data_IF_967311887998
#
_entry.id   IF_967311887998
#
_cell.length_a   1.000
_cell.length_b   1.000
_cell.length_c   1.000
_cell.angle_alpha   90.00
_cell.angle_beta   90.00
_cell.angle_gamma   90.00
#
_symmetry.space_group_name_H-M   'P 1'
#
loop_
_entity.id
_entity.type
_entity.pdbx_description
1 polymer ?
#
# COMPACT_ATOMS: atom_id res chain seq x y z
N UNK A 1 -4.50 -5.81 0.99
CA UNK A 1 -5.65 -5.95 1.46
C UNK A 1 -6.96 -4.94 1.01
N UNK A 2 -8.19 -5.80 0.99
CA UNK A 2 -8.95 -4.77 0.10
C UNK A 2 -10.56 -4.85 1.60
N UNK A 3 -10.50 -3.63 1.68
CA UNK A 3 -11.56 -2.91 2.70
C UNK A 3 -13.29 -3.08 1.94
N UNK A 4 -13.84 -4.12 1.93
CA UNK A 4 -15.09 -3.75 1.33
C UNK A 4 -16.46 -3.41 2.43
N UNK A 5 -16.41 -2.27 1.66
CA UNK A 5 -17.50 -1.46 2.76
C UNK A 5 -18.84 -1.24 1.63
N UNK A 6 -19.51 -1.99 2.45
CA UNK A 6 -21.29 -2.33 2.10
C UNK A 6 -22.23 -1.15 2.94
N UNK A 7 -21.96 -0.32 3.35
CA UNK A 7 -22.01 0.64 3.76
C UNK A 7 -22.32 2.45 3.24
N UNK A 8 -22.82 3.52 3.78
CA UNK A 8 -22.38 4.89 3.33
C UNK A 8 -20.79 4.97 2.82
N UNK A 9 -20.18 5.68 2.56
CA UNK A 9 -18.77 6.48 2.13
C UNK A 9 -18.25 6.64 3.53
N UNK A 10 -17.14 6.24 3.47
CA UNK A 10 -16.50 6.42 4.70
C UNK A 10 -15.12 6.89 4.71
N UNK A 11 -14.19 7.49 5.28
CA UNK A 11 -12.66 8.21 5.40
C UNK A 11 -11.90 7.16 6.60
N UNK A 12 -10.84 6.67 6.45
CA UNK A 12 -9.68 5.94 6.86
C UNK A 12 -8.96 6.79 7.43
N UNK A 13 -9.05 7.64 8.27
CA UNK A 13 -8.34 8.49 9.68
C UNK A 13 -6.76 8.04 9.60
N UNK A 14 -6.26 6.90 10.42
CA UNK A 14 -5.29 6.38 10.67
C UNK A 14 -5.38 4.94 10.95
N UNK A 15 -3.95 3.68 10.54
CA UNK A 15 -3.83 2.96 11.22
C UNK A 15 -3.04 2.62 12.45
N UNK A 16 -3.03 2.01 13.11
CA UNK A 16 -1.83 0.98 14.69
C UNK A 16 -1.68 -0.43 14.03
N UNK A 17 -0.42 -0.54 15.14
CA UNK A 17 -0.03 -2.33 15.14
C UNK A 17 0.71 -2.33 15.98
N UNK A 18 0.94 -3.22 16.95
CA UNK A 18 2.23 -3.56 18.11
C UNK A 18 3.04 -3.71 17.07
N UNK A 19 3.33 -4.04 16.27
CA UNK A 19 4.59 -4.37 15.75
C UNK A 19 5.22 -3.51 14.70
N UNK A 20 4.93 -2.22 15.00
CA UNK A 20 5.63 -1.18 14.57
C UNK A 20 5.19 0.24 15.77
N UNK A 21 6.25 1.07 15.54
CA UNK A 21 6.31 2.13 15.66
C UNK A 21 5.09 3.39 15.42
N UNK A 22 5.02 3.33 13.82
CA UNK A 22 3.77 3.98 13.51
C UNK A 22 3.85 3.17 12.44
N UNK A 23 2.24 3.75 11.91
CA UNK A 23 1.71 3.46 10.49
C UNK A 23 1.16 4.83 9.91
N UNK A 24 1.99 5.30 8.46
CA UNK A 24 1.31 6.07 7.90
C UNK A 24 0.70 5.68 6.34
N UNK A 25 -0.47 6.17 6.24
CA UNK A 25 -1.14 6.27 4.89
C UNK A 25 -0.20 6.70 3.86
N UNK A 26 -0.15 6.03 2.75
CA UNK A 26 0.66 6.79 1.60
C UNK A 26 -0.69 6.58 0.37
N UNK A 27 -0.38 6.88 -0.89
CA UNK A 27 -0.98 6.62 -1.95
C UNK A 27 0.15 7.41 -3.36
N UNK A 28 -0.29 7.11 -4.27
CA UNK A 28 0.57 6.93 -5.72
C UNK A 28 -0.01 8.48 -5.91
N UNK A 29 1.24 9.49 -5.87
CA UNK A 29 1.10 10.91 -6.41
C UNK A 29 1.27 10.59 -7.68
N UNK A 30 0.78 11.33 -8.89
CA UNK A 30 1.62 11.10 -9.77
C UNK A 30 2.41 12.49 -10.02
N UNK A 31 3.89 11.72 -10.08
CA UNK A 31 4.91 12.72 -10.44
C UNK A 31 4.76 13.22 -12.08
N UNK A 32 5.00 14.46 -12.53
CA UNK A 32 4.90 15.19 -13.64
C UNK A 32 6.13 14.41 -14.36
N UNK A 33 5.46 13.86 -15.66
CA UNK A 33 6.16 13.15 -16.63
C UNK A 33 7.57 14.24 -16.96
N UNK A 34 8.60 14.25 -16.55
CA UNK A 34 9.66 14.47 -16.87
C UNK A 34 10.34 14.13 -18.07
N UNK A 35 10.17 14.57 -19.01
CA UNK A 35 11.20 14.64 -20.14
C UNK A 35 12.64 14.82 -20.06
N UNK A 36 13.15 14.15 -19.70
CA UNK A 36 15.34 14.51 -19.95
C UNK A 36 15.33 13.80 -21.52
N UNK A 37 16.56 14.62 -22.30
CA UNK A 37 17.16 14.62 -22.90
C UNK A 37 17.90 13.93 -22.72
N UNK A 38 19.01 12.88 -23.35
CA UNK A 38 20.28 12.17 -23.30
C UNK A 38 20.54 12.04 -24.53
N UNK A 39 21.76 12.05 -24.24
CA UNK A 39 22.65 11.99 -25.50
C UNK A 39 22.26 11.11 -27.28
N UNK A 40 21.62 10.13 -26.53
CA UNK A 40 20.92 9.15 -27.22
C UNK A 40 19.43 9.31 -27.29
N UNK A 41 18.64 10.05 -26.96
CA UNK A 41 17.52 10.28 -27.24
C UNK A 41 16.42 10.97 -26.67
N UNK A 42 15.44 10.99 -26.54
CA UNK A 42 14.11 11.45 -25.33
C UNK A 42 14.04 10.47 -24.75
N UNK A 43 14.03 10.76 -23.28
CA UNK A 43 13.26 9.55 -22.40
C UNK A 43 12.38 10.11 -21.35
N UNK A 44 11.33 9.48 -21.84
CA UNK A 44 10.03 10.02 -20.47
C UNK A 44 10.40 8.94 -19.22
N UNK A 45 10.21 10.09 -18.48
CA UNK A 45 10.15 9.26 -16.93
C UNK A 45 8.92 9.12 -16.48
N UNK A 46 8.14 8.30 -16.53
CA UNK A 46 7.11 8.21 -16.09
C UNK A 46 6.83 7.90 -14.54
N UNK A 47 6.77 8.22 -13.71
CA UNK A 47 7.08 7.56 -12.31
C UNK A 47 6.18 7.96 -11.23
N UNK A 48 5.27 7.13 -10.56
CA UNK A 48 4.51 7.59 -9.54
C UNK A 48 5.36 7.55 -7.97
N UNK A 49 5.19 8.78 -7.22
CA UNK A 49 5.97 8.40 -5.82
C UNK A 49 4.57 7.97 -4.64
N UNK A 50 4.86 7.14 -4.08
CA UNK A 50 4.48 7.43 -2.35
C UNK A 50 4.90 8.32 -1.87
N UNK A 51 3.81 9.12 -1.58
CA UNK A 51 3.19 10.28 -0.52
C UNK A 51 2.58 10.19 0.62
N UNK A 52 3.34 10.45 1.57
CA UNK A 52 2.21 10.23 2.63
C UNK A 52 0.81 11.07 2.81
N UNK A 53 -0.19 10.86 3.23
CA UNK A 53 -1.54 11.07 3.47
C UNK A 53 -1.97 11.22 4.60
N UNK A 54 -2.76 12.38 5.00
CA UNK A 54 -3.90 12.18 6.30
C UNK A 54 -5.05 11.20 6.38
N UNK A 55 -5.58 10.87 4.85
CA UNK A 55 -6.67 9.73 5.20
C UNK A 55 -6.56 9.50 4.26
N UNK A 56 -7.22 8.37 3.56
CA UNK A 56 -7.61 7.96 2.48
C UNK A 56 -9.25 7.22 2.53
N UNK A 57 -9.99 7.80 0.91
CA UNK A 57 -11.70 7.50 1.08
C UNK A 57 -11.64 6.28 0.67
N UNK A 58 -12.97 5.83 1.93
CA UNK A 58 -13.90 4.59 1.64
C UNK A 58 -14.77 4.83 0.66
N UNK A 59 -15.00 4.50 -0.64
CA UNK A 59 -16.04 5.06 -1.47
C UNK A 59 -17.38 3.90 -0.83
N UNK A 60 -18.34 4.47 -0.88
CA UNK A 60 -19.72 4.06 -0.02
C UNK A 60 -20.16 2.95 -0.88
N UNK A 61 -20.51 1.94 -0.52
CA UNK A 61 -20.74 0.46 -1.03
C UNK A 61 -19.39 0.23 -2.63
N UNK A 62 -18.66 0.59 -1.93
CA UNK A 62 -17.22 0.30 -2.77
C UNK A 62 -16.48 -0.38 -2.08
N UNK A 63 -14.34 -0.65 -2.35
CA UNK A 63 -13.77 -1.11 -2.24
C UNK A 63 -12.89 -0.08 -1.80
N UNK A 64 -12.19 0.28 -1.25
CA UNK A 64 -10.61 0.57 -0.77
C UNK A 64 -9.63 -0.66 -0.84
N UNK A 65 -8.82 -0.24 -2.00
CA UNK A 65 -8.05 -1.45 -2.23
C UNK A 65 -6.51 -0.69 -2.22
N UNK A 66 -6.01 -1.78 -0.70
CA UNK A 66 -4.09 -1.12 0.18
C UNK A 66 -3.65 -2.34 -0.67
N UNK A 67 -2.72 -1.77 -1.40
CA UNK A 67 -1.58 -2.84 -2.59
C UNK A 67 -0.66 -1.94 -2.75
N UNK A 68 0.61 -3.01 -2.84
CA UNK A 68 2.20 -1.99 -3.00
C UNK A 68 1.76 -1.45 -4.22
N UNK A 69 2.92 -0.29 -4.66
CA UNK A 69 2.33 0.58 -5.38
C UNK A 69 1.22 1.17 -5.85
N UNK A 70 0.72 1.22 -4.83
CA UNK A 70 -0.74 2.08 -4.97
C UNK A 70 -1.33 2.76 -3.27
N UNK A 71 -2.45 2.77 -3.22
CA UNK A 71 -2.76 2.98 -1.68
C UNK A 71 -1.80 1.84 -1.03
N UNK A 72 -1.55 2.36 0.26
CA UNK A 72 -0.64 1.51 1.61
C UNK A 72 -0.33 1.66 2.29
N UNK A 73 -0.28 0.92 3.75
CA UNK A 73 0.40 1.41 4.93
C UNK A 73 1.59 1.10 5.06
N UNK A 74 2.32 2.18 5.04
CA UNK A 74 3.97 2.30 5.72
C UNK A 74 4.04 1.78 7.17
N UNK A 75 4.53 1.11 7.56
CA UNK A 75 4.75 0.27 9.01
C UNK A 75 6.00 1.06 9.25
N UNK A 76 6.67 1.92 9.98
CA UNK A 76 7.92 2.81 10.41
C UNK A 76 8.17 1.80 12.12
N UNK A 77 9.31 1.81 11.97
CA UNK A 77 10.05 1.94 13.20
C UNK A 77 9.66 0.23 13.54
N UNK A 78 9.83 -0.58 13.15
CA UNK A 78 8.93 -2.28 13.51
C UNK A 78 9.68 -2.71 14.61
N UNK A 79 8.82 -2.75 16.14
CA UNK A 79 9.46 -3.26 17.40
C UNK A 79 10.24 -4.50 17.24
N UNK A 80 9.51 -5.47 16.52
CA UNK A 80 9.80 -6.74 16.32
C UNK A 80 10.06 -7.08 14.57
N UNK A 81 11.26 -8.02 14.72
CA UNK A 81 11.12 -8.72 12.97
C UNK A 81 10.04 -9.23 12.83
N UNK A 82 9.81 -9.27 11.31
CA UNK A 82 8.18 -9.45 11.03
C UNK A 82 8.47 -11.13 10.12
N UNK A 83 8.19 -12.18 10.73
CA UNK A 83 8.20 -13.62 10.28
C UNK A 83 7.18 -14.02 8.68
N UNK A 84 8.10 -14.33 8.20
CA UNK A 84 6.72 -14.55 7.13
C UNK A 84 5.83 -15.98 7.37
N UNK A 85 4.54 -15.80 7.10
CA UNK A 85 3.15 -16.35 7.53
C UNK A 85 2.91 -16.04 9.14
N UNK A 86 3.58 -15.04 9.95
CA UNK A 86 3.19 -14.75 11.00
C UNK A 86 1.97 -13.69 11.01
N UNK A 87 0.46 -13.86 11.54
CA UNK A 87 -0.06 -12.62 11.70
C UNK A 87 0.35 -11.67 12.55
N UNK A 88 -0.23 -10.46 12.41
CA UNK A 88 -0.07 -9.53 13.21
C UNK A 88 -1.41 -8.15 13.17
N UNK A 89 -1.86 -8.15 14.02
CA UNK A 89 -3.31 -7.16 14.40
C UNK A 89 -2.80 -5.96 13.93
N UNK A 90 -3.59 -5.58 12.90
CA UNK A 90 -3.69 -3.95 12.38
C UNK A 90 -5.06 -3.38 12.62
N UNK A 91 -5.07 -2.56 13.42
CA UNK A 91 -6.03 -1.40 13.84
C UNK A 91 -6.38 -0.11 12.56
N UNK A 92 -7.46 -0.37 12.15
CA UNK A 92 -7.71 0.69 11.08
C UNK A 92 -8.89 1.68 11.83
N UNK A 93 -8.77 2.75 11.97
CA UNK A 93 -9.28 3.81 12.95
C UNK A 93 -10.04 4.93 11.33
N UNK A 94 -11.76 4.66 11.42
CA UNK A 94 -12.31 5.01 10.11
C UNK A 94 -13.16 6.10 11.20
N UNK A 95 -13.66 6.89 9.92
CA UNK A 95 -14.41 8.55 10.29
C UNK A 95 -15.66 7.68 11.08
N UNK A 96 -16.17 6.87 10.66
CA UNK A 96 -17.80 6.84 11.06
C UNK A 96 -18.32 5.20 11.32
N UNK A 97 -16.93 4.45 10.59
CA UNK A 97 -16.93 2.97 11.53
C UNK A 97 -16.41 3.01 12.61
N UNK A 98 -15.49 4.08 13.00
CA UNK A 98 -14.73 3.72 14.04
C UNK A 98 -13.26 2.96 13.87
N UNK A 99 -13.18 2.46 15.08
CA UNK A 99 -11.90 1.48 15.25
C UNK A 99 -12.02 -0.33 14.58
N UNK A 100 -11.64 -0.47 14.03
CA UNK A 100 -11.70 -2.02 13.65
C UNK A 100 -9.82 -2.59 13.39
N UNK A 101 -10.25 -3.98 13.79
CA UNK A 101 -8.83 -4.07 14.20
C UNK A 101 -9.23 -5.89 12.94
N UNK A 102 -8.19 -6.11 12.47
CA UNK A 102 -8.02 -7.01 11.62
C UNK A 102 -6.33 -7.85 11.64
N UNK A 103 -6.77 -9.02 11.04
CA UNK A 103 -5.53 -9.60 11.21
C UNK A 103 -5.04 -9.81 9.74
N UNK A 104 -3.48 -9.43 9.76
CA UNK A 104 -2.82 -9.40 8.65
C UNK A 104 -1.72 -10.15 8.09
N UNK A 105 -1.87 -11.02 7.37
CA UNK A 105 -0.58 -11.90 7.35
C UNK A 105 0.82 -11.31 6.76
N UNK A 106 1.86 -11.42 7.68
CA UNK A 106 3.53 -11.49 6.96
C UNK A 106 3.25 -12.42 5.96
N UNK A 107 3.59 -11.34 4.66
CA UNK A 107 4.30 -12.21 3.16
C UNK A 107 5.42 -11.02 2.38
N UNK A 108 5.97 -11.79 2.11
CA UNK A 108 6.93 -11.22 0.87
C UNK A 108 6.30 -10.72 -0.08
N UNK A 109 6.66 -9.33 -0.35
CA UNK A 109 6.76 -8.71 -1.66
C UNK A 109 6.29 -9.37 -2.70
N UNK A 110 7.31 -10.31 -3.29
CA UNK A 110 6.85 -10.75 -4.21
C UNK A 110 5.40 -12.17 -4.34
N UNK A 111 5.32 -12.49 -3.09
CA UNK A 111 4.87 -13.65 -2.59
C UNK A 111 3.29 -12.33 -2.82
N UNK A 112 3.27 -11.27 -2.40
CA UNK A 112 2.05 -10.38 -2.25
C UNK A 112 1.58 -9.59 -4.10
N UNK A 113 2.78 -9.46 -4.83
CA UNK A 113 2.78 -9.14 -6.26
C UNK A 113 2.25 -10.33 -7.14
N UNK A 114 2.52 -11.59 -6.86
CA UNK A 114 1.86 -12.40 -7.44
C UNK A 114 0.74 -12.66 -7.16
N UNK A 115 0.50 -12.85 -6.58
CA UNK A 115 -1.00 -12.66 -5.57
C UNK A 115 -2.05 -11.53 -6.83
N UNK A 116 -1.10 -10.19 -6.65
CA UNK A 116 -2.24 -9.08 -7.26
C UNK A 116 -2.62 -8.51 -8.34
N UNK A 117 -0.58 -8.95 -9.03
CA UNK A 117 -0.12 -8.46 -10.16
C UNK A 117 -0.62 -9.61 -11.28
N UNK A 118 -0.60 -9.36 -12.67
CA UNK A 118 -0.33 -10.34 -13.55
C UNK A 118 1.08 -10.67 -13.27
N UNK A 119 1.13 -12.11 -13.67
CA UNK A 119 2.52 -13.18 -13.56
C UNK A 119 4.06 -12.57 -14.25
N UNK A 120 4.42 -11.81 -13.42
CA UNK A 120 5.92 -11.37 -14.14
C UNK A 120 6.52 -12.37 -14.45
N UNK A 121 7.15 -12.31 -15.95
CA UNK A 121 8.16 -13.56 -16.40
C UNK A 121 9.35 -13.13 -15.81
N UNK A 122 9.61 -13.75 -14.62
CA UNK A 122 11.05 -14.07 -14.31
C UNK A 122 12.10 -14.35 -15.13
N UNK A 123 12.73 -13.11 -15.73
CA UNK A 123 13.91 -13.36 -17.10
C UNK A 123 14.66 -13.38 -16.04
N UNK A 124 15.88 -14.34 -16.69
CA UNK A 124 17.07 -14.90 -15.46
C UNK A 124 17.96 -14.14 -16.41
N UNK A 125 18.65 -13.03 -14.85
CA UNK A 125 19.70 -12.30 -14.49
C UNK A 125 20.81 -12.64 -16.04
N UNK A 126 21.27 -12.29 -17.38
CA UNK A 126 22.13 -12.98 -18.25
C UNK A 126 23.88 -13.06 -17.58
N UNK A 127 24.28 -14.53 -17.66
CA UNK A 127 25.26 -14.89 -17.19
C UNK A 127 26.12 -13.56 -18.04
#
# INVERSE_FOLDING_TARGET
MIIHNAGGADTLLSASTPAAASVQLQQIAPVETTTSVVANGVVENVGGMLTDVDHLDVPGFGDLRLQPGSDQLLLKGLTTPLVVGQMIPITLNFEKAGAITVEATVATYDDIADRLLPPRLKLPAGQ
#
